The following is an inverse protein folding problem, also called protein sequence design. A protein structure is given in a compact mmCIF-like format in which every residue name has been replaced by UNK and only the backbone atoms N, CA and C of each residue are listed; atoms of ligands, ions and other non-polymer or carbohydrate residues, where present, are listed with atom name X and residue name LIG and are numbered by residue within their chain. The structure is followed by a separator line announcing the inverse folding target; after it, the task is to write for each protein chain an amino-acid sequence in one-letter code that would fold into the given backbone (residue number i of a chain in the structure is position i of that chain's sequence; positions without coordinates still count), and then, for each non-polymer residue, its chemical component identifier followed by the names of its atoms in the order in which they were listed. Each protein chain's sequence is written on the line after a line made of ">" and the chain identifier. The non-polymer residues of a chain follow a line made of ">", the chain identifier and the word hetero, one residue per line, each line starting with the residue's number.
data_IF_156238368500
#
_entry.id   IF_156238368500
#
_cell.length_a   1.000
_cell.length_b   1.000
_cell.length_c   1.000
_cell.angle_alpha   90.00
_cell.angle_beta   90.00
_cell.angle_gamma   90.00
#
_symmetry.space_group_name_H-M   'P 1'
#
loop_
_entity.id
_entity.type
_entity.pdbx_description
1 polymer ?
#
# COMPACT_ATOMS: atom_id res chain seq x y z
N UNK A 1 12.08 10.08 51.83
CA UNK A 1 12.63 9.00 51.34
C UNK A 1 11.87 8.21 51.01
N UNK A 2 10.95 8.34 50.45
CA UNK A 2 10.95 8.22 48.43
C UNK A 2 10.12 6.49 48.66
N UNK A 3 9.08 6.51 47.55
CA UNK A 3 9.29 7.00 46.00
C UNK A 3 7.47 6.58 45.86
N UNK A 4 6.81 7.70 45.30
CA UNK A 4 5.37 7.64 44.80
C UNK A 4 5.88 6.52 43.60
N UNK A 5 5.09 5.52 43.58
CA UNK A 5 5.06 4.86 42.17
C UNK A 5 3.29 4.38 42.42
N UNK A 6 2.55 5.76 42.32
CA UNK A 6 1.17 5.60 41.61
C UNK A 6 1.43 5.18 40.09
N UNK A 7 1.57 4.02 39.48
CA UNK A 7 1.07 3.36 38.32
C UNK A 7 -0.16 3.77 37.56
N UNK A 8 -0.03 4.91 36.89
CA UNK A 8 -0.86 5.53 36.33
C UNK A 8 -1.57 4.25 35.40
N UNK A 9 -2.69 3.73 35.13
CA UNK A 9 -2.66 2.93 34.51
C UNK A 9 -3.69 3.86 33.04
N UNK A 10 -2.31 4.63 32.39
CA UNK A 10 -3.43 5.21 31.69
C UNK A 10 -4.27 4.51 30.68
N UNK A 11 -5.73 4.57 31.12
CA UNK A 11 -6.61 4.34 30.22
C UNK A 11 -6.27 3.98 28.80
N UNK A 12 -6.78 2.75 27.77
CA UNK A 12 -6.43 2.81 26.61
C UNK A 12 -7.05 4.30 26.35
N UNK A 13 -6.23 4.99 25.72
CA UNK A 13 -6.35 6.64 24.70
C UNK A 13 -7.66 6.05 23.83
N UNK A 14 -8.35 6.53 24.29
CA UNK A 14 -9.46 6.15 23.06
C UNK A 14 -9.12 7.14 21.34
N UNK A 15 -8.88 6.13 20.95
CA UNK A 15 -8.25 6.24 19.22
C UNK A 15 -9.69 7.06 18.88
N UNK A 16 -9.24 8.53 18.90
CA UNK A 16 -10.13 9.56 18.62
C UNK A 16 -10.42 9.09 16.75
N UNK A 17 -11.70 8.79 16.58
CA UNK A 17 -11.85 8.69 15.25
C UNK A 17 -11.39 9.84 14.31
N UNK A 18 -9.99 9.97 14.07
CA UNK A 18 -10.02 10.67 12.92
C UNK A 18 -10.60 10.67 11.71
N UNK A 19 -11.34 11.92 10.76
CA UNK A 19 -12.32 11.62 9.80
C UNK A 19 -11.12 10.61 8.92
N UNK A 20 -12.13 9.56 8.39
CA UNK A 20 -10.77 8.48 7.86
C UNK A 20 -10.93 8.99 6.16
N UNK A 21 -9.91 9.30 5.41
CA UNK A 21 -9.42 9.33 4.45
C UNK A 21 -9.78 8.39 3.57
N UNK A 22 -10.32 8.68 2.69
CA UNK A 22 -11.29 7.60 1.63
C UNK A 22 -10.35 7.04 0.96
N UNK A 23 -10.21 5.85 0.89
CA UNK A 23 -9.57 4.54 0.27
C UNK A 23 -9.99 5.52 -1.78
N UNK A 24 -8.86 5.50 -2.28
CA UNK A 24 -8.43 5.68 -3.56
C UNK A 24 -7.83 4.90 -4.10
N UNK A 25 -7.17 3.64 -3.72
CA UNK A 25 -6.53 2.36 -4.38
C UNK A 25 -6.31 1.16 -3.43
N UNK A 26 -6.49 -0.06 -3.54
CA UNK A 26 -6.11 -0.92 -2.75
C UNK A 26 -4.96 -2.00 -3.24
N UNK A 27 -3.85 -2.07 -2.66
CA UNK A 27 -2.49 -3.27 -3.03
C UNK A 27 -2.72 -4.27 -2.53
N UNK A 28 -2.67 -5.52 -3.02
CA UNK A 28 -3.09 -6.88 -2.24
C UNK A 28 -1.45 -7.69 -3.27
N UNK A 29 -0.50 -7.91 -2.39
CA UNK A 29 0.66 -8.78 -2.88
C UNK A 29 1.13 -9.85 -2.46
N UNK A 30 1.43 -11.01 -2.80
CA UNK A 30 1.89 -12.10 -2.27
C UNK A 30 3.53 -11.74 -2.41
N UNK A 31 4.42 -12.20 -1.31
CA UNK A 31 6.02 -12.01 -1.33
C UNK A 31 6.37 -13.29 -0.96
N UNK A 32 7.20 -14.06 -1.71
CA UNK A 32 8.00 -15.08 -1.81
C UNK A 32 9.91 -15.22 -1.71
N UNK A 33 10.02 -15.79 -0.82
CA UNK A 33 11.49 -15.52 -1.03
C UNK A 33 12.29 -16.68 -0.15
N UNK A 34 13.84 -17.24 -0.90
CA UNK A 34 14.30 -18.26 -0.54
C UNK A 34 15.74 -18.00 0.48
N UNK A 35 15.35 -16.58 0.57
CA UNK A 35 16.77 -15.63 1.33
C UNK A 35 17.71 -15.23 0.16
N UNK A 36 17.63 -15.51 -1.21
CA UNK A 36 18.62 -15.02 -2.22
C UNK A 36 17.98 -14.89 -3.70
N UNK A 37 16.50 -15.09 -3.54
CA UNK A 37 15.46 -14.20 -4.65
C UNK A 37 14.08 -13.97 -3.83
N UNK A 38 13.93 -12.61 -4.62
CA UNK A 38 12.24 -12.43 -3.34
C UNK A 38 11.48 -12.10 -5.05
N UNK A 39 10.35 -12.43 -5.07
CA UNK A 39 9.47 -12.58 -5.51
C UNK A 39 8.03 -11.57 -5.59
N UNK A 40 7.78 -10.74 -6.09
CA UNK A 40 6.48 -10.05 -5.76
C UNK A 40 5.24 -10.35 -6.61
N UNK A 41 4.02 -10.83 -6.37
CA UNK A 41 2.98 -10.77 -7.64
C UNK A 41 1.63 -10.21 -6.25
N UNK A 42 0.83 -9.64 -7.55
CA UNK A 42 -0.09 -9.14 -7.02
C UNK A 42 -0.96 -8.57 -7.89
N UNK A 43 -1.41 -7.58 -7.37
CA UNK A 43 -2.26 -6.37 -8.00
C UNK A 43 -3.07 -4.70 -6.99
N UNK A 44 -2.88 -4.06 -7.95
CA UNK A 44 -3.58 -2.87 -7.40
C UNK A 44 -4.82 -2.27 -8.11
N UNK A 45 -5.86 -2.03 -7.43
CA UNK A 45 -7.33 -2.03 -7.33
C UNK A 45 -7.53 -0.59 -7.62
N UNK A 46 -7.88 0.31 -7.99
CA UNK A 46 -8.75 1.66 -8.32
C UNK A 46 -10.01 1.46 -7.31
N UNK A 47 -10.30 2.21 -6.38
CA UNK A 47 -11.43 1.84 -5.68
C UNK A 47 -12.52 2.94 -6.48
N UNK A 48 -12.36 3.43 -7.20
CA UNK A 48 -13.46 4.56 -7.87
C UNK A 48 -13.94 3.87 -8.88
N UNK A 49 -12.84 3.18 -9.62
CA UNK A 49 -13.65 1.90 -11.09
C UNK A 49 -13.29 0.86 -10.83
N UNK A 50 -12.53 0.65 -9.86
CA UNK A 50 -12.83 -1.08 -9.83
C UNK A 50 -11.46 -1.57 -10.75
N UNK A 51 -10.53 -0.65 -11.22
CA UNK A 51 -9.57 -1.23 -12.38
C UNK A 51 -8.49 -1.85 -11.83
N UNK A 52 -8.11 -2.85 -12.17
CA UNK A 52 -7.01 -3.36 -11.74
C UNK A 52 -6.25 -3.26 -12.90
N UNK A 53 -4.48 -3.03 -11.77
CA UNK A 53 -2.76 -3.52 -12.74
C UNK A 53 -2.50 -3.96 -11.84
N UNK A 54 -1.79 -5.15 -12.31
CA UNK A 54 -1.38 -6.35 -12.26
C UNK A 54 -0.01 -5.56 -11.79
N UNK A 55 1.16 -6.11 -10.52
CA UNK A 55 2.39 -6.08 -9.82
C UNK A 55 3.05 -7.52 -9.88
N UNK A 56 3.81 -7.01 -10.60
CA UNK A 56 4.98 -8.24 -10.70
C UNK A 56 6.35 -7.41 -10.48
N UNK A 57 7.49 -7.98 -9.28
CA UNK A 57 8.33 -7.48 -8.69
C UNK A 57 9.54 -8.70 -8.95
N UNK A 58 10.58 -8.43 -8.76
CA UNK A 58 11.59 -9.56 -8.78
C UNK A 58 12.58 -8.76 -8.44
N UNK A 59 13.39 -9.47 -7.12
CA UNK A 59 14.87 -8.80 -6.56
C UNK A 59 15.50 -9.50 -6.40
N UNK A 60 16.94 -9.42 -5.66
CA UNK A 60 17.71 -10.43 -5.16
C UNK A 60 17.50 -10.37 -3.55
N UNK A 61 17.37 -9.30 -2.98
CA UNK A 61 16.60 -9.43 -1.72
C UNK A 61 15.59 -8.80 -1.08
N UNK A 62 14.94 -8.76 0.05
CA UNK A 62 13.88 -8.15 0.12
C UNK A 62 14.11 -6.44 0.19
N UNK A 63 15.11 -5.42 0.66
CA UNK A 63 15.54 -4.34 0.48
C UNK A 63 15.32 -3.83 -0.84
N UNK A 64 15.90 -4.44 -1.80
CA UNK A 64 15.77 -3.99 -3.60
C UNK A 64 14.13 -4.02 -3.63
N UNK A 65 13.38 -5.24 -3.07
CA UNK A 65 11.67 -5.09 -3.50
C UNK A 65 11.07 -4.48 -3.04
N UNK A 66 11.50 -3.85 -1.39
CA UNK A 66 10.61 -2.47 -0.99
C UNK A 66 11.12 -1.63 -1.71
N UNK A 67 12.28 -0.90 -2.24
CA UNK A 67 12.61 0.05 -3.34
C UNK A 67 11.59 -0.07 -4.34
N UNK A 68 11.62 -1.01 -4.68
CA UNK A 68 11.15 -1.34 -6.59
C UNK A 68 9.57 -0.90 -6.32
N UNK A 69 9.05 -1.64 -5.47
CA UNK A 69 7.69 -1.53 -4.46
C UNK A 69 7.23 -0.26 -4.49
N UNK A 70 8.21 0.80 -3.61
CA UNK A 70 7.88 1.88 -3.15
C UNK A 70 7.92 2.90 -4.61
N UNK A 71 8.93 2.51 -5.79
CA UNK A 71 8.43 3.17 -7.03
C UNK A 71 7.50 2.99 -7.56
N UNK A 72 6.94 1.59 -7.51
CA UNK A 72 5.48 1.89 -8.19
C UNK A 72 4.15 2.18 -7.62
N UNK A 73 4.26 2.19 -5.94
CA UNK A 73 3.36 2.97 -5.27
C UNK A 73 3.55 4.53 -5.82
N UNK A 74 4.52 4.89 -5.95
CA UNK A 74 4.49 6.48 -6.45
C UNK A 74 4.17 6.57 -7.71
N UNK A 75 4.10 5.74 -8.64
CA UNK A 75 3.79 6.01 -9.97
C UNK A 75 2.24 5.91 -10.48
N UNK A 76 1.10 5.17 -8.80
CA UNK A 76 0.13 4.58 -9.25
C UNK A 76 -0.77 6.32 -9.75
N UNK A 77 -0.80 7.56 -9.08
CA UNK A 77 -1.61 8.39 -9.41
C UNK A 77 -1.87 8.38 -10.81
N UNK A 78 -0.32 8.80 -11.44
CA UNK A 78 -0.41 8.91 -13.02
C UNK A 78 -0.96 7.69 -13.91
N UNK A 79 -0.56 6.61 -13.48
CA UNK A 79 -0.88 5.55 -14.03
C UNK A 79 -2.37 5.22 -14.07
N UNK A 80 -3.32 5.71 -12.84
CA UNK A 80 -4.48 5.12 -12.84
C UNK A 80 -5.63 6.50 -13.80
N UNK A 81 -4.75 7.87 -14.05
CA UNK A 81 -4.99 8.68 -14.73
C UNK A 81 -5.02 8.20 -16.19
N UNK A 82 -3.88 7.71 -16.48
CA UNK A 82 -3.62 7.67 -18.18
C UNK A 82 -4.39 6.27 -18.17
N UNK A 83 -5.05 5.32 -17.35
CA UNK A 83 -6.36 4.57 -17.67
C UNK A 83 -7.18 4.78 -17.89
N UNK A 84 -7.77 6.13 -16.80
CA UNK A 84 -9.28 6.55 -16.88
C UNK A 84 -9.07 7.51 -18.49
N UNK A 85 -8.15 8.23 -19.29
CA UNK A 85 -8.39 8.50 -20.03
C UNK A 85 -8.00 8.18 -21.67
N UNK A 86 -7.37 6.66 -21.47
CA UNK A 86 -7.65 5.65 -22.45
C UNK A 86 -8.72 5.51 -23.25
N UNK A 87 -9.85 5.28 -21.82
CA UNK A 87 -11.27 4.70 -21.32
C UNK A 87 -11.99 5.21 -22.48
N UNK A 88 -11.72 7.15 -21.93
CA UNK A 88 -12.74 7.27 -22.51
C UNK A 88 -12.66 8.16 -24.41
N UNK A 89 -11.38 7.49 -24.89
CA UNK A 89 -11.22 7.50 -25.88
C UNK A 89 -11.48 5.88 -26.75
N UNK A 90 -11.41 4.94 -26.51
CA UNK A 90 -12.41 3.91 -27.06
C UNK A 90 -13.86 3.76 -26.63
N UNK A 91 -14.31 4.74 -26.21
CA UNK A 91 -16.12 4.82 -25.99
C UNK A 91 -16.72 6.41 -26.94
N UNK A 92 -15.62 6.59 -27.57
CA UNK A 92 -16.35 7.83 -28.78
C UNK A 92 -15.56 7.46 -30.19
#
# INVERSE_FOLDING_TARGET
>A
MADDTHLAQRAPGEITQEDELPVVARLVVELRSDGTRTIARGAIVDAESGQQVGVEVRASSLLELTGSLAKTLASLPMMLLKARLRRDRTRG
#
